data_IF_777801464923
#
_entry.id   IF_777801464923
#
_cell.length_a   1.000
_cell.length_b   1.000
_cell.length_c   1.000
_cell.angle_alpha   90.00
_cell.angle_beta   90.00
_cell.angle_gamma   90.00
#
_symmetry.space_group_name_H-M   'P 1'
#
loop_
_entity.id
_entity.type
_entity.pdbx_description
1 polymer ?
#
# COMPACT_ATOMS: atom_id res chain seq x y z
N UNK A 1 -4.89 3.95 18.07
CA UNK A 1 -5.65 2.97 19.32
C UNK A 1 -7.46 2.59 18.41
N UNK A 2 -7.52 1.27 18.17
CA UNK A 2 -7.87 0.56 17.65
C UNK A 2 -9.33 0.14 18.69
N UNK A 3 -9.43 0.67 19.68
CA UNK A 3 -10.57 0.19 20.71
C UNK A 3 -11.13 1.58 21.07
N UNK A 4 -12.44 1.52 21.96
CA UNK A 4 -12.82 2.92 22.85
C UNK A 4 -12.28 2.30 24.28
N UNK A 5 -11.73 1.07 24.25
CA UNK A 5 -11.16 0.55 25.67
C UNK A 5 -10.28 2.07 26.53
N UNK A 6 -9.47 2.72 25.55
CA UNK A 6 -8.16 3.76 26.52
C UNK A 6 -9.38 4.60 26.70
N UNK A 7 -10.52 5.21 25.90
CA UNK A 7 -11.69 6.40 26.52
C UNK A 7 -12.07 5.87 27.70
N UNK A 8 -12.65 4.80 27.69
CA UNK A 8 -13.30 4.30 28.94
C UNK A 8 -12.41 3.87 30.34
N UNK A 9 -11.37 3.55 30.27
CA UNK A 9 -10.44 3.34 31.20
C UNK A 9 -9.89 4.70 31.97
N UNK A 10 -9.75 5.53 31.24
CA UNK A 10 -9.51 6.74 31.40
C UNK A 10 -10.40 7.99 32.74
N UNK A 11 -12.03 7.74 31.65
CA UNK A 11 -12.93 8.41 32.63
C UNK A 11 -12.99 7.67 33.88
N UNK A 12 -12.84 6.05 34.11
CA UNK A 12 -13.05 5.22 35.01
C UNK A 12 -11.68 5.81 35.78
N UNK A 13 -10.73 6.17 35.35
CA UNK A 13 -9.52 6.30 36.43
C UNK A 13 -9.82 7.51 36.70
N UNK A 14 -10.29 8.56 36.20
CA UNK A 14 -10.55 9.89 36.94
C UNK A 14 -11.75 9.95 37.75
N UNK A 15 -12.62 9.32 37.96
CA UNK A 15 -13.97 8.76 38.98
C UNK A 15 -13.57 8.22 39.60
N UNK A 16 -12.25 7.33 39.86
CA UNK A 16 -12.12 6.12 41.23
C UNK A 16 -10.60 7.15 41.62
N UNK A 17 -9.98 8.26 41.52
CA UNK A 17 -8.87 9.09 41.63
C UNK A 17 -7.77 8.36 41.60
N UNK A 18 -7.64 7.69 40.69
CA UNK A 18 -6.55 6.68 40.11
C UNK A 18 -5.61 8.28 39.43
N UNK A 19 -6.68 8.80 38.69
CA UNK A 19 -5.94 10.07 37.59
C UNK A 19 -6.48 11.56 38.24
N UNK A 20 -5.64 12.15 37.84
CA UNK A 20 -5.86 13.87 37.80
C UNK A 20 -6.67 14.25 36.95
N UNK A 21 -7.72 14.56 37.16
CA UNK A 21 -8.05 15.45 36.15
C UNK A 21 -7.71 16.41 35.08
N UNK A 22 -6.70 17.15 35.53
CA UNK A 22 -5.73 18.24 35.09
C UNK A 22 -4.74 17.52 34.44
N UNK A 23 -4.35 15.99 34.15
CA UNK A 23 -3.48 15.88 33.37
C UNK A 23 -3.94 15.61 31.88
N UNK A 24 -5.73 15.08 32.28
CA UNK A 24 -6.39 15.11 30.86
C UNK A 24 -6.46 16.54 30.10
N UNK A 25 -6.77 17.47 31.29
CA UNK A 25 -7.23 18.88 30.67
C UNK A 25 -5.93 19.06 30.09
N UNK A 26 -4.74 19.20 30.50
CA UNK A 26 -3.29 19.46 30.11
C UNK A 26 -3.03 18.69 28.61
N UNK A 27 -3.47 18.01 28.85
CA UNK A 27 -3.36 17.10 27.02
C UNK A 27 -4.23 17.41 26.05
N UNK A 28 -5.44 17.66 26.47
CA UNK A 28 -6.75 18.22 25.83
C UNK A 28 -5.98 19.93 25.41
N UNK A 29 -5.71 20.74 25.77
CA UNK A 29 -5.39 22.14 26.13
C UNK A 29 -3.89 22.18 24.64
N UNK A 30 -3.24 21.22 24.98
CA UNK A 30 -2.35 21.00 23.70
C UNK A 30 -2.81 20.94 22.16
N UNK A 31 -3.50 19.68 21.99
CA UNK A 31 -4.32 19.57 20.98
C UNK A 31 -5.08 20.94 20.44
N UNK A 32 -6.15 20.90 21.33
CA UNK A 32 -6.46 22.52 21.11
C UNK A 32 -6.16 23.65 20.87
N UNK A 33 -5.10 23.78 21.14
CA UNK A 33 -4.02 24.97 21.11
C UNK A 33 -3.19 24.61 19.48
N UNK A 34 -3.12 23.81 19.16
CA UNK A 34 -2.65 23.19 18.18
C UNK A 34 -3.73 23.67 16.80
N UNK A 35 -4.91 22.90 16.69
CA UNK A 35 -5.86 23.23 15.92
C UNK A 35 -6.53 24.73 16.36
N UNK A 36 -6.61 25.73 17.60
CA UNK A 36 -6.45 27.02 16.97
C UNK A 36 -5.95 27.30 16.26
N UNK A 37 -4.08 27.36 16.68
CA UNK A 37 -2.94 28.23 15.75
C UNK A 37 -3.16 27.63 14.01
N UNK A 38 -3.65 26.47 13.71
CA UNK A 38 -4.04 25.91 12.32
C UNK A 38 -5.28 26.63 11.92
N UNK A 39 -6.21 27.37 12.29
CA UNK A 39 -7.14 27.92 11.93
C UNK A 39 -8.24 26.65 12.30
N UNK A 40 -8.54 25.74 12.63
CA UNK A 40 -8.77 24.40 12.33
C UNK A 40 -10.81 24.98 12.45
N UNK A 41 -10.61 25.82 13.29
CA UNK A 41 -12.18 26.06 14.00
C UNK A 41 -12.86 27.18 13.27
N UNK A 42 -12.16 27.72 12.09
CA UNK A 42 -12.74 28.94 11.85
C UNK A 42 -13.00 28.27 9.91
N UNK A 43 -11.58 26.93 9.72
CA UNK A 43 -11.55 26.80 8.66
C UNK A 43 -11.21 24.80 8.51
N UNK A 44 -12.45 24.25 8.75
CA UNK A 44 -12.17 22.64 9.31
C UNK A 44 -11.08 21.72 8.13
N UNK A 45 -11.02 22.48 6.57
CA UNK A 45 -10.31 22.60 5.95
C UNK A 45 -11.16 21.00 5.35
N UNK A 46 -11.81 20.81 4.97
CA UNK A 46 -12.68 19.57 4.42
C UNK A 46 -12.43 19.38 2.76
N UNK A 47 -12.22 17.89 3.01
CA UNK A 47 -11.45 17.65 1.86
C UNK A 47 -12.59 18.12 0.24
N UNK A 48 -11.84 18.48 -0.55
CA UNK A 48 -12.32 18.77 -1.98
C UNK A 48 -12.20 18.06 -2.87
N UNK A 49 -13.18 17.88 -3.36
CA UNK A 49 -13.45 16.12 -4.48
C UNK A 49 -12.70 16.82 -5.61
N UNK A 50 -13.03 17.75 -6.26
CA UNK A 50 -12.77 18.81 -7.36
C UNK A 50 -10.99 18.47 -7.49
N UNK A 51 -9.93 19.47 -5.66
CA UNK A 51 -8.77 18.84 -5.97
C UNK A 51 -8.07 17.78 -5.75
N UNK A 52 -9.20 17.14 -5.05
CA UNK A 52 -8.92 15.42 -5.28
C UNK A 52 -8.29 15.22 -6.59
N UNK A 53 -9.52 15.33 -7.28
CA UNK A 53 -9.33 14.51 -8.52
C UNK A 53 -8.36 15.57 -9.47
N UNK A 54 -7.81 16.85 -9.19
CA UNK A 54 -7.13 17.07 -10.14
C UNK A 54 -5.52 16.81 -9.52
N UNK A 55 -5.20 16.34 -8.23
CA UNK A 55 -3.97 16.29 -7.87
C UNK A 55 -3.60 15.07 -7.47
N UNK A 56 -4.38 14.13 -7.29
CA UNK A 56 -4.15 12.88 -6.77
C UNK A 56 -3.97 12.31 -7.96
N UNK A 57 -2.58 11.32 -8.10
CA UNK A 57 -2.31 10.34 -9.51
C UNK A 57 -2.34 11.39 -10.59
N UNK A 58 -2.20 12.76 -10.49
CA UNK A 58 -1.79 13.37 -11.48
C UNK A 58 -0.47 13.18 -12.51
N UNK A 59 -0.38 13.04 -13.40
CA UNK A 59 0.33 12.93 -14.92
C UNK A 59 2.08 13.38 -13.74
N UNK A 60 2.18 14.67 -13.32
CA UNK A 60 3.18 14.98 -13.07
C UNK A 60 3.48 14.02 -11.92
N UNK A 61 2.66 13.38 -10.61
CA UNK A 61 2.73 12.71 -9.99
C UNK A 61 3.26 11.24 -10.22
N UNK A 62 2.93 11.16 -11.00
CA UNK A 62 2.74 9.53 -12.04
C UNK A 62 4.57 9.89 -12.33
N UNK A 63 5.22 10.69 -13.23
CA UNK A 63 5.90 11.08 -13.52
C UNK A 63 7.47 11.10 -12.31
N UNK A 64 7.11 11.91 -11.50
CA UNK A 64 7.96 12.06 -10.51
C UNK A 64 8.02 10.49 -9.48
N UNK A 65 7.30 9.62 -9.24
CA UNK A 65 6.94 8.18 -8.70
C UNK A 65 7.40 7.24 -9.66
N UNK A 66 7.39 7.20 -10.85
CA UNK A 66 8.06 6.33 -12.03
C UNK A 66 9.42 6.60 -11.47
N UNK A 67 10.12 8.37 -11.51
CA UNK A 67 11.78 8.51 -11.33
C UNK A 67 12.29 7.69 -10.39
N UNK A 68 11.44 8.23 -8.93
CA UNK A 68 11.79 7.67 -7.95
C UNK A 68 12.18 6.15 -7.76
N UNK A 69 11.16 5.39 -8.23
CA UNK A 69 11.39 4.51 -8.22
C UNK A 69 12.39 3.41 -8.90
N UNK A 70 12.48 4.12 -10.64
CA UNK A 70 14.12 3.79 -11.06
C UNK A 70 15.14 4.22 -10.30
N UNK A 71 15.25 5.43 -9.33
CA UNK A 71 16.35 5.42 -8.44
C UNK A 71 16.71 4.71 -7.18
N UNK A 72 15.23 4.37 -6.67
CA UNK A 72 15.58 3.43 -5.78
C UNK A 72 16.05 1.77 -5.85
N UNK A 73 16.05 1.18 -7.40
CA UNK A 73 16.50 0.36 -7.68
C UNK A 73 17.77 -0.34 -7.06
N UNK A 74 18.55 -1.01 -6.37
CA UNK A 74 19.67 -1.15 -5.81
C UNK A 74 20.04 -2.59 -7.07
N UNK A 75 21.48 -2.20 -7.64
CA UNK A 75 21.76 -3.31 -8.61
C UNK A 75 22.78 -4.28 -6.92
N UNK A 76 22.47 -5.29 -6.67
CA UNK A 76 23.61 -5.56 -5.05
C UNK A 76 24.34 -6.38 -6.25
N UNK A 77 24.29 -7.31 -7.49
CA UNK A 77 25.26 -8.36 -7.81
C UNK A 77 25.41 -8.02 -9.32
N UNK A 78 26.26 -8.34 -10.37
CA UNK A 78 25.75 -8.45 -11.42
C UNK A 78 27.35 -9.72 -12.26
N UNK A 79 27.09 -10.08 -12.77
CA UNK A 79 27.96 -11.08 -13.56
C UNK A 79 28.31 -10.91 -14.87
N UNK A 80 27.70 -9.99 -15.64
CA UNK A 80 27.70 -9.06 -16.80
C UNK A 80 26.57 -9.18 -17.53
N UNK A 81 25.43 -10.44 -17.08
CA UNK A 81 24.17 -10.13 -17.43
C UNK A 81 23.09 -9.15 -18.04
N UNK A 82 23.28 -8.03 -17.08
CA UNK A 82 22.80 -6.80 -17.54
C UNK A 82 23.51 -6.13 -17.55
N UNK A 83 22.71 -4.97 -18.49
CA UNK A 83 21.66 -4.89 -19.30
C UNK A 83 21.90 -5.88 -20.18
N UNK A 84 20.88 -6.90 -20.18
CA UNK A 84 21.18 -7.85 -21.44
C UNK A 84 20.48 -7.11 -23.02
N UNK A 85 20.78 -7.66 -24.15
CA UNK A 85 20.16 -7.13 -24.94
C UNK A 85 19.16 -7.50 -25.47
N UNK A 86 18.00 -6.40 -24.76
CA UNK A 86 16.73 -7.11 -25.51
C UNK A 86 16.73 -6.59 -27.11
N UNK A 87 17.38 -6.42 -27.84
CA UNK A 87 16.80 -6.66 -29.38
C UNK A 87 17.63 -7.89 -30.09
N UNK A 88 17.90 -8.69 -29.13
CA UNK A 88 18.48 -9.84 -29.88
C UNK A 88 17.20 -10.86 -29.07
N UNK A 89 16.42 -10.65 -27.96
CA UNK A 89 15.31 -11.61 -27.59
C UNK A 89 14.12 -12.13 -28.46
N UNK A 90 13.97 -12.57 -28.92
CA UNK A 90 12.78 -13.47 -29.37
C UNK A 90 11.58 -14.06 -28.38
N UNK A 91 12.19 -14.26 -27.51
CA UNK A 91 11.04 -14.54 -26.30
C UNK A 91 11.94 -14.05 -24.94
N UNK A 92 11.14 -13.49 -24.00
CA UNK A 92 10.77 -13.41 -22.42
C UNK A 92 10.18 -14.31 -21.73
N UNK A 93 10.56 -14.66 -20.60
CA UNK A 93 9.98 -15.92 -20.18
C UNK A 93 9.96 -14.89 -18.77
N UNK A 94 8.70 -14.69 -17.92
CA UNK A 94 8.60 -13.59 -16.88
C UNK A 94 7.47 -14.98 -15.74
N UNK A 95 8.32 -15.27 -14.70
CA UNK A 95 7.74 -16.78 -14.20
C UNK A 95 7.92 -16.11 -12.35
N UNK A 96 7.00 -17.15 -11.94
CA UNK A 96 6.60 -16.40 -10.49
C UNK A 96 5.39 -15.73 -10.27
N UNK A 97 4.37 -16.60 -8.98
CA UNK A 97 3.69 -16.08 -8.63
C UNK A 97 3.21 -14.64 -8.58
N UNK A 98 4.30 -13.54 -7.97
CA UNK A 98 4.19 -12.24 -8.11
C UNK A 98 4.02 -11.20 -9.33
N UNK A 99 4.22 -11.94 -10.48
CA UNK A 99 5.47 -11.20 -11.20
C UNK A 99 3.42 -10.40 -12.07
N UNK A 100 2.70 -11.40 -11.88
CA UNK A 100 1.36 -10.50 -12.36
C UNK A 100 0.44 -10.22 -11.00
N UNK A 101 0.47 -9.87 -9.82
CA UNK A 101 0.25 -9.70 -9.03
C UNK A 101 -0.56 -8.33 -8.47
N UNK A 102 -1.07 -7.40 -9.10
CA UNK A 102 -1.39 -6.15 -8.55
C UNK A 102 -1.79 -6.11 -7.56
N UNK A 103 -2.26 -6.63 -6.47
CA UNK A 103 -2.62 -6.22 -5.17
C UNK A 103 -1.76 -6.47 -4.33
N UNK A 104 -1.14 -7.65 -4.15
CA UNK A 104 -0.16 -8.06 -3.52
C UNK A 104 1.67 -6.76 -3.65
N UNK A 105 1.56 -6.58 -5.23
CA UNK A 105 2.65 -5.59 -5.13
C UNK A 105 2.51 -4.19 -4.49
N UNK A 106 1.37 -3.86 -4.49
CA UNK A 106 0.72 -2.61 -3.60
C UNK A 106 1.51 -2.41 -1.99
N UNK A 107 1.93 -3.82 -1.66
CA UNK A 107 2.64 -4.06 -0.22
C UNK A 107 1.52 -4.11 0.68
N UNK A 108 2.00 -4.07 1.63
CA UNK A 108 0.99 -4.53 3.33
C UNK A 108 -0.42 -3.49 3.28
N UNK A 109 -0.18 -2.47 3.43
CA UNK A 109 -0.96 -1.25 3.45
C UNK A 109 -2.19 -0.96 2.80
N UNK A 110 -1.48 -0.92 1.42
CA UNK A 110 -1.87 -0.46 -0.01
C UNK A 110 -2.36 -1.81 -0.36
N UNK A 111 -2.30 -3.08 -0.36
CA UNK A 111 -2.64 -4.23 -1.24
C UNK A 111 -3.42 -5.03 -0.29
N UNK A 112 -3.63 -6.51 0.00
CA UNK A 112 -4.36 -7.01 0.16
C UNK A 112 -4.70 -7.19 1.65
N UNK A 113 -3.61 -7.17 2.57
CA UNK A 113 -3.49 -7.39 3.74
C UNK A 113 -4.53 -5.69 4.79
N UNK A 114 -4.22 -4.62 4.08
CA UNK A 114 -3.97 -3.24 4.56
C UNK A 114 -5.79 -3.12 4.32
N UNK A 115 -6.13 -3.23 2.99
CA UNK A 115 -7.38 -2.67 2.88
C UNK A 115 -8.45 -3.48 2.07
N UNK A 116 -8.22 -4.75 2.37
CA UNK A 116 -9.28 -6.04 1.33
C UNK A 116 -10.43 -6.20 1.86
N UNK A 117 -10.75 -5.57 3.58
CA UNK A 117 -12.09 -5.26 4.41
C UNK A 117 -12.68 -4.50 3.41
N UNK A 118 -12.15 -3.14 3.17
CA UNK A 118 -12.73 -2.11 2.64
C UNK A 118 -13.14 -2.08 1.39
N UNK A 119 -12.25 -2.86 0.40
CA UNK A 119 -11.81 -2.57 -1.03
C UNK A 119 -11.90 -4.38 -1.59
N UNK A 120 -13.00 -5.18 -1.23
CA UNK A 120 -12.89 -6.53 -1.71
C UNK A 120 -12.68 -6.58 -2.73
N UNK A 121 -12.88 -5.90 -4.08
CA UNK A 121 -12.64 -6.39 -5.19
C UNK A 121 -10.96 -5.30 -5.49
N UNK A 122 -10.79 -5.11 -4.55
CA UNK A 122 -9.04 -4.32 -4.36
C UNK A 122 -9.19 -3.64 -5.25
N UNK A 123 -7.98 -2.77 -5.30
CA UNK A 123 -8.11 -1.52 -6.12
C UNK A 123 -7.96 -1.66 -7.82
N UNK A 124 -8.17 -0.77 -8.76
CA UNK A 124 -8.60 -0.95 -9.96
C UNK A 124 -7.36 -1.19 -10.84
N UNK A 125 -7.64 -2.10 -11.95
CA UNK A 125 -6.08 -3.32 -12.35
C UNK A 125 -5.47 -2.05 -13.33
N UNK A 126 -6.49 -0.91 -13.43
CA UNK A 126 -5.85 -0.38 -14.97
C UNK A 126 -4.78 0.70 -14.41
N UNK A 127 -5.06 1.17 -12.62
CA UNK A 127 -4.65 1.78 -12.11
C UNK A 127 -2.51 0.85 -11.52
N UNK A 128 -2.45 -0.21 -11.81
CA UNK A 128 -1.07 -0.65 -11.36
C UNK A 128 -0.87 -1.28 -12.49
N UNK A 129 0.39 -1.19 -12.47
CA UNK A 129 1.45 -1.29 -13.90
C UNK A 129 2.16 -3.02 -13.39
N UNK A 130 2.30 -3.90 -13.22
CA UNK A 130 2.48 -5.33 -13.04
C UNK A 130 3.93 -5.51 -13.66
N UNK A 131 5.06 -6.24 -12.84
CA UNK A 131 6.42 -6.67 -13.19
C UNK A 131 6.04 -7.26 -14.97
N UNK A 132 5.17 -7.83 -15.32
CA UNK A 132 4.78 -8.65 -16.29
C UNK A 132 4.23 -7.75 -17.50
N UNK A 133 3.27 -6.72 -16.85
CA UNK A 133 2.93 -5.53 -17.97
C UNK A 133 4.20 -4.47 -18.22
N UNK A 134 4.72 -3.95 -17.42
CA UNK A 134 5.96 -3.57 -17.41
C UNK A 134 7.21 -4.10 -18.47
N UNK A 135 7.25 -5.79 -18.78
CA UNK A 135 8.14 -6.02 -19.34
C UNK A 135 6.90 -6.35 -20.94
N UNK A 136 6.03 -6.63 -21.20
CA UNK A 136 4.80 -6.29 -22.05
C UNK A 136 5.53 -5.03 -23.08
N UNK A 137 5.09 -4.07 -22.21
CA UNK A 137 5.35 -3.14 -22.68
C UNK A 137 6.39 -2.19 -22.80
N UNK A 138 8.03 -3.01 -22.36
CA UNK A 138 9.28 -1.86 -23.07
C UNK A 138 9.53 -3.33 -24.02
N UNK A 139 9.03 -4.49 -24.08
CA UNK A 139 9.86 -5.12 -24.57
C UNK A 139 10.25 -5.15 -26.40
N UNK A 140 11.04 -5.35 -26.88
CA UNK A 140 11.21 -4.75 -28.64
C UNK A 140 9.68 -5.62 -29.18
N UNK A 141 9.90 -5.00 -31.00
CA UNK A 141 8.76 -5.61 -31.54
C UNK A 141 9.30 -6.80 -31.90
N UNK A 142 7.89 -7.94 -31.86
CA UNK A 142 8.65 -9.25 -32.41
C UNK A 142 9.20 -10.33 -31.37
N UNK A 143 9.42 -9.59 -30.24
CA UNK A 143 9.77 -10.25 -28.83
C UNK A 143 8.77 -10.61 -28.20
N UNK A 144 8.55 -12.22 -28.18
CA UNK A 144 7.29 -12.74 -27.19
C UNK A 144 7.81 -12.86 -25.93
N UNK A 145 6.55 -12.26 -25.17
CA UNK A 145 6.90 -12.11 -23.49
C UNK A 145 5.58 -12.84 -22.86
N UNK A 146 6.16 -14.00 -22.29
CA UNK A 146 5.26 -15.10 -21.68
C UNK A 146 5.05 -15.36 -20.55
N UNK A 147 4.12 -15.63 -20.24
CA UNK A 147 3.91 -15.74 -18.59
C UNK A 147 3.74 -17.26 -17.76
N UNK A 148 4.05 -17.49 -16.69
CA UNK A 148 3.63 -19.12 -15.96
C UNK A 148 4.31 -18.65 -14.22
N UNK A 149 3.15 -18.66 -13.88
CA UNK A 149 2.41 -18.35 -12.19
C UNK A 149 4.27 -19.74 -11.80
N UNK A 150 4.17 -20.50 -11.97
CA UNK A 150 4.82 -21.26 -11.64
C UNK A 150 4.39 -22.33 -10.34
N UNK A 151 4.77 -21.44 -9.30
CA UNK A 151 4.07 -22.27 -7.44
C UNK A 151 2.95 -20.79 -7.39
N UNK A 152 2.38 -21.82 -6.43
CA UNK A 152 1.51 -20.64 -5.32
C UNK A 152 2.52 -20.13 -4.15
N UNK A 153 2.27 -18.76 -3.56
CA UNK A 153 2.71 -18.72 -2.63
C UNK A 153 2.60 -19.24 -0.91
N UNK A 154 1.13 -19.48 -1.16
CA UNK A 154 0.47 -19.75 0.16
C UNK A 154 -0.64 -20.82 -0.88
N UNK A 155 -0.60 -21.92 -0.26
CA UNK A 155 -1.81 -23.33 -0.38
C UNK A 155 -2.58 -23.61 0.69
N UNK A 156 -3.78 -22.62 0.95
CA UNK A 156 -5.02 -22.82 1.76
C UNK A 156 -5.27 -24.57 1.99
N UNK A 157 -4.62 -24.94 2.84
CA UNK A 157 -5.07 -26.39 3.33
C UNK A 157 -6.39 -26.91 4.89
N UNK A 158 -7.00 -27.57 4.50
CA UNK A 158 -7.66 -27.51 6.06
C UNK A 158 -7.08 -28.01 6.94
N UNK A 159 -7.36 -27.58 8.10
CA UNK A 159 -6.34 -27.69 8.98
C UNK A 159 -6.79 -29.30 9.45
N UNK A 160 -5.95 -30.49 9.42
CA UNK A 160 -5.86 -31.25 10.33
C UNK A 160 -7.06 -32.15 11.14
N UNK A 161 -6.98 -30.97 12.11
CA UNK A 161 -7.96 -30.81 13.39
C UNK A 161 -9.43 -29.67 12.66
N UNK A 162 -9.56 -29.34 11.39
CA UNK A 162 -10.84 -29.02 10.85
C UNK A 162 -11.14 -27.59 11.26
N UNK A 163 -10.37 -26.82 11.70
CA UNK A 163 -10.19 -24.73 11.95
C UNK A 163 -9.67 -24.79 10.45
N UNK A 164 -10.02 -23.82 10.29
CA UNK A 164 -9.63 -22.80 9.20
C UNK A 164 -8.62 -22.16 9.88
N UNK A 165 -7.43 -21.35 9.63
CA UNK A 165 -6.64 -20.10 10.12
C UNK A 165 -7.87 -18.88 9.82
N UNK A 166 -7.83 -18.31 10.96
CA UNK A 166 -9.00 -17.15 11.06
C UNK A 166 -8.42 -15.97 9.67
N UNK A 167 -7.55 -16.44 9.20
CA UNK A 167 -7.15 -15.01 8.52
C UNK A 167 -7.32 -15.88 6.51
N UNK A 168 -7.58 -16.89 7.04
CA UNK A 168 -8.32 -18.03 5.39
C UNK A 168 -9.39 -17.44 4.78
#
# INVERSE_FOLDING_TARGET
MTTAKFYEGAIEAVKTGLLDESLIDAAVARILALKFRLGLVEDPRLPDQERINAVIGSEEHQQLNLEVAREAVALLKNNGSLPFNAAGAKRIAVVGPLADDAQTQLGDWAGSSGQINWMPDGHPREMITTVLDGFKQLSPEGCEVVYSRGANIVDLVPDPEGEFYPDG
#
